data_IF_209930236299
#
_entry.id   IF_209930236299
#
_cell.length_a   1.000
_cell.length_b   1.000
_cell.length_c   1.000
_cell.angle_alpha   90.00
_cell.angle_beta   90.00
_cell.angle_gamma   90.00
#
_symmetry.space_group_name_H-M   'P 1'
#
loop_
_entity.id
_entity.type
_entity.pdbx_description
1 polymer ?
#
# COMPACT_ATOMS: atom_id res chain seq x y z
N UNK A 1 12.38 -19.88 13.76
CA UNK A 1 11.29 -20.11 12.93
C UNK A 1 10.21 -19.31 13.40
N UNK A 2 10.31 -18.06 12.83
CA UNK A 2 8.77 -17.23 13.61
C UNK A 2 7.31 -18.17 12.91
N UNK A 3 6.71 -18.06 14.14
CA UNK A 3 4.81 -18.54 13.87
C UNK A 3 4.21 -18.30 12.98
N UNK A 4 3.81 -19.35 12.07
CA UNK A 4 2.62 -18.47 10.77
C UNK A 4 1.70 -17.77 11.13
N UNK A 5 1.27 -17.95 12.44
CA UNK A 5 0.43 -16.92 13.40
C UNK A 5 0.89 -15.93 12.88
N UNK A 6 2.12 -15.43 13.20
CA UNK A 6 3.07 -13.98 12.93
C UNK A 6 2.56 -13.43 12.29
N UNK A 7 3.14 -13.83 10.94
CA UNK A 7 3.31 -14.08 9.11
C UNK A 7 1.85 -13.56 8.90
N UNK A 8 0.40 -14.32 8.88
CA UNK A 8 -1.02 -14.06 9.20
C UNK A 8 -1.06 -12.78 9.68
N UNK A 9 -0.63 -12.38 11.09
CA UNK A 9 -1.34 -11.30 11.14
C UNK A 9 -0.55 -9.64 10.70
N UNK A 10 0.42 -10.18 10.62
CA UNK A 10 1.32 -9.05 9.63
C UNK A 10 0.39 -9.08 8.37
N UNK A 11 -0.03 -9.74 7.90
CA UNK A 11 -0.81 -9.19 6.52
C UNK A 11 -2.11 -8.62 6.66
N UNK A 12 -2.71 -9.04 7.46
CA UNK A 12 -3.66 -8.85 8.00
C UNK A 12 -3.91 -6.76 8.50
N UNK A 13 -3.02 -6.63 9.38
CA UNK A 13 -2.47 -5.50 9.53
C UNK A 13 -2.49 -4.95 8.31
N UNK A 14 -1.35 -5.34 7.32
CA UNK A 14 -0.83 -4.46 6.22
C UNK A 14 -2.29 -4.41 5.42
N UNK A 15 -3.01 -5.58 5.64
CA UNK A 15 -4.14 -4.59 4.78
C UNK A 15 -5.05 -3.68 5.29
N UNK A 16 -5.24 -3.75 6.88
CA UNK A 16 -6.17 -2.67 7.22
C UNK A 16 -5.50 -1.38 6.90
N UNK A 17 -3.93 -1.14 6.83
CA UNK A 17 -3.45 0.49 7.06
C UNK A 17 -2.90 0.52 5.86
N UNK A 18 -3.54 -0.38 4.83
CA UNK A 18 -3.61 -0.04 3.34
C UNK A 18 -4.79 0.44 2.36
N UNK A 19 -6.01 0.19 3.49
CA UNK A 19 -7.23 0.47 3.38
C UNK A 19 -7.35 2.03 4.23
N UNK A 20 -6.66 2.16 4.84
CA UNK A 20 -6.58 3.87 5.62
C UNK A 20 -6.20 4.71 4.55
N UNK A 21 -4.98 3.59 4.15
CA UNK A 21 -4.39 4.89 3.23
C UNK A 21 -5.08 5.23 1.92
N UNK A 22 -5.56 4.46 1.28
CA UNK A 22 -6.75 4.91 0.54
C UNK A 22 -7.81 5.83 0.76
N UNK A 23 -8.49 5.51 1.99
CA UNK A 23 -9.39 6.33 2.92
C UNK A 23 -8.26 7.75 2.53
N UNK A 24 -6.95 8.01 3.05
CA UNK A 24 -6.71 9.16 3.32
C UNK A 24 -6.51 9.76 2.09
N UNK A 25 -6.09 8.97 0.81
CA UNK A 25 -5.63 9.68 -0.74
C UNK A 25 -7.37 10.10 -0.77
N UNK A 26 -8.49 9.60 -0.71
CA UNK A 26 -9.74 9.71 -1.01
C UNK A 26 -10.49 11.27 -0.48
N UNK A 27 -10.19 11.18 0.97
CA UNK A 27 -10.27 12.08 1.56
C UNK A 27 -9.32 13.56 1.21
N UNK A 28 -8.37 13.24 1.02
CA UNK A 28 -7.49 14.24 0.74
C UNK A 28 -7.58 14.92 -0.76
N UNK A 29 -8.26 14.28 -1.62
CA UNK A 29 -8.58 14.65 -3.07
C UNK A 29 -10.35 15.24 -2.88
N UNK A 30 -10.76 14.76 -1.93
CA UNK A 30 -12.12 16.07 -1.17
C UNK A 30 -11.91 17.35 -1.09
N UNK A 31 -11.03 17.25 -0.17
CA UNK A 31 -9.92 18.45 0.14
C UNK A 31 -9.55 19.43 -0.81
N UNK A 32 -8.79 18.70 -1.84
CA UNK A 32 -8.13 19.48 -2.70
C UNK A 32 -9.26 20.23 -3.69
N UNK A 33 -10.46 19.29 -4.03
CA UNK A 33 -11.47 19.62 -4.96
C UNK A 33 -12.21 20.93 -4.66
N UNK A 34 -12.32 21.23 -3.33
CA UNK A 34 -13.35 22.43 -2.54
C UNK A 34 -12.02 23.54 -2.31
N UNK A 35 -10.99 23.33 -1.94
CA UNK A 35 -10.08 24.39 -2.36
C UNK A 35 -10.01 25.16 -3.59
N UNK A 36 -10.07 24.10 -4.80
CA UNK A 36 -10.03 24.59 -5.64
C UNK A 36 -11.25 25.41 -6.15
N UNK A 37 -12.36 24.86 -5.68
CA UNK A 37 -13.55 25.88 -6.48
C UNK A 37 -13.65 27.35 -5.53
N UNK A 38 -12.91 27.19 -3.80
CA UNK A 38 -12.50 28.59 -3.28
C UNK A 38 -11.50 29.19 -3.93
N UNK A 39 -10.26 28.61 -4.76
CA UNK A 39 -9.38 29.44 -5.39
C UNK A 39 -9.97 29.92 -6.66
N UNK A 40 -11.14 29.55 -7.45
CA UNK A 40 -12.01 29.72 -8.24
C UNK A 40 -12.45 30.83 -8.06
N UNK A 41 -13.53 31.04 -7.24
CA UNK A 41 -13.98 32.30 -6.61
C UNK A 41 -13.66 33.32 -5.90
N UNK A 42 -11.77 33.08 -5.18
CA UNK A 42 -10.95 34.37 -5.40
C UNK A 42 -10.32 34.90 -6.15
N UNK A 43 -9.90 34.04 -7.58
CA UNK A 43 -9.72 34.58 -8.95
C UNK A 43 -10.79 35.38 -9.40
N UNK A 44 -12.02 34.66 -9.38
CA UNK A 44 -13.06 35.75 -9.23
C UNK A 44 -13.40 37.27 -9.18
N UNK A 45 -13.39 37.13 -8.39
CA UNK A 45 -13.07 38.11 -7.11
C UNK A 45 -11.69 39.07 -7.27
N UNK A 46 -11.09 38.87 -7.92
CA UNK A 46 -9.82 39.75 -8.00
C UNK A 46 -8.97 39.29 -6.16
N UNK A 47 -9.71 38.39 -5.84
CA UNK A 47 -8.84 38.23 -3.97
C UNK A 47 -7.56 37.86 -4.19
N UNK A 48 -6.51 38.33 -4.47
CA UNK A 48 -5.06 37.86 -5.27
C UNK A 48 -4.16 37.13 -3.57
N UNK A 49 -4.26 37.58 -2.34
CA UNK A 49 -3.95 37.31 -1.40
C UNK A 49 -4.49 35.70 -0.93
N UNK A 50 -5.87 36.16 -1.02
CA UNK A 50 -6.49 34.61 -1.07
C UNK A 50 -5.89 33.37 -1.85
N UNK A 51 -5.83 34.02 -3.40
CA UNK A 51 -5.43 33.17 -3.86
C UNK A 51 -4.09 32.35 -3.76
N UNK A 52 -3.29 33.66 -3.80
CA UNK A 52 -2.17 32.62 -2.80
C UNK A 52 -2.20 31.99 -1.95
N UNK A 53 -2.65 31.96 -0.66
CA UNK A 53 -2.69 31.33 0.32
C UNK A 53 -3.39 30.10 0.22
N UNK A 54 -4.36 30.01 -0.60
CA UNK A 54 -5.35 28.60 -1.05
C UNK A 54 -4.35 27.93 -2.19
N UNK A 55 -3.55 28.63 -2.73
CA UNK A 55 -2.64 27.90 -3.69
C UNK A 55 -1.59 27.09 -2.80
N UNK A 56 -0.79 27.92 -2.09
CA UNK A 56 0.01 27.31 -1.11
C UNK A 56 -0.19 25.92 -0.42
N UNK A 57 -2.00 26.49 0.29
CA UNK A 57 -2.59 24.87 0.81
C UNK A 57 -2.58 23.82 0.09
N UNK A 58 -3.06 24.32 -1.21
CA UNK A 58 -3.40 23.03 -2.25
C UNK A 58 -1.70 22.66 -2.67
N UNK A 59 -0.44 22.66 -2.62
CA UNK A 59 0.71 22.26 -3.19
C UNK A 59 0.85 21.46 -1.55
N UNK A 60 0.65 21.94 -0.36
CA UNK A 60 0.75 21.33 1.13
C UNK A 60 -0.01 20.20 0.49
N UNK A 61 -1.42 19.80 0.31
CA UNK A 61 -2.11 18.74 -0.04
C UNK A 61 -1.59 18.01 -0.86
N UNK A 62 -1.40 18.41 -1.82
CA UNK A 62 -0.47 17.23 -2.58
C UNK A 62 0.73 16.67 -2.90
N UNK A 63 1.71 17.44 -1.66
CA UNK A 63 2.51 16.68 -1.10
C UNK A 63 2.09 15.93 -0.31
N UNK A 64 0.85 15.76 0.97
CA UNK A 64 0.35 14.41 1.53
C UNK A 64 -0.05 13.83 0.67
N UNK A 65 -0.99 14.25 -0.26
CA UNK A 65 -1.19 12.98 -0.90
C UNK A 65 -0.11 11.99 -1.79
N UNK A 66 0.56 13.01 -2.66
CA UNK A 66 1.88 11.73 -3.27
C UNK A 66 2.33 10.85 -1.93
N UNK A 67 2.87 11.68 -0.70
CA UNK A 67 3.16 10.84 0.11
C UNK A 67 2.43 9.34 0.63
N UNK A 68 1.40 9.33 0.70
CA UNK A 68 0.39 8.20 0.75
C UNK A 68 0.36 7.42 -0.47
N UNK A 69 0.23 7.76 -1.35
CA UNK A 69 0.52 6.88 -2.59
C UNK A 69 1.56 6.57 -2.85
N UNK A 70 2.93 6.81 -2.31
CA UNK A 70 4.00 6.58 -2.39
C UNK A 70 4.06 5.06 -1.44
N UNK A 71 3.48 5.41 -0.12
CA UNK A 71 3.50 4.54 0.79
C UNK A 71 2.80 3.88 0.68
N UNK A 72 1.46 3.55 0.32
CA UNK A 72 0.88 2.02 -0.19
C UNK A 72 1.75 1.65 -1.67
N UNK A 73 2.13 2.15 -2.67
CA UNK A 73 3.09 1.64 -3.19
C UNK A 73 4.20 0.58 -2.97
N UNK A 74 4.89 1.73 -1.82
CA UNK A 74 6.13 0.68 -1.30
C UNK A 74 5.90 -0.58 -0.32
N UNK A 75 4.82 -0.33 0.01
CA UNK A 75 4.12 -1.92 0.83
C UNK A 75 3.31 -2.64 0.04
N UNK A 76 2.71 -2.22 -0.90
CA UNK A 76 2.31 -3.29 -1.97
C UNK A 76 3.03 -4.44 -2.74
N UNK A 77 4.64 -3.71 -2.92
CA UNK A 77 5.90 -4.09 -3.43
C UNK A 77 6.49 -5.50 -2.17
N UNK A 78 6.18 -4.70 -0.68
CA UNK A 78 6.80 -5.36 0.18
C UNK A 78 6.27 -6.99 0.47
N UNK A 79 4.84 -6.31 0.13
CA UNK A 79 3.67 -7.85 0.33
C UNK A 79 3.97 -8.88 -0.73
N UNK A 80 3.98 -8.16 -1.74
CA UNK A 80 4.23 -8.79 -3.10
C UNK A 80 5.85 -10.07 -2.82
N UNK A 81 6.81 -8.78 -2.70
CA UNK A 81 8.45 -9.68 -2.34
C UNK A 81 8.09 -11.20 -1.31
N UNK A 82 7.14 -10.66 -0.11
CA UNK A 82 7.03 -11.92 1.00
C UNK A 82 5.84 -12.81 0.56
N UNK A 83 5.35 -12.56 -0.50
CA UNK A 83 4.92 -13.60 -1.26
C UNK A 83 5.27 -14.75 -2.06
N UNK A 84 6.09 -13.83 -2.49
CA UNK A 84 6.87 -14.53 -3.65
C UNK A 84 8.08 -15.60 -2.41
N UNK A 85 8.98 -14.84 -1.78
CA UNK A 85 9.31 -15.51 -0.77
C UNK A 85 8.67 -16.72 -0.09
N UNK A 86 7.65 -16.37 0.64
CA UNK A 86 6.65 -17.06 1.17
C UNK A 86 6.54 -18.21 0.40
N UNK A 87 5.84 -18.60 -1.13
CA UNK A 87 6.05 -19.72 -1.98
C UNK A 87 7.22 -20.30 -2.15
N UNK A 88 8.72 -19.56 -2.67
CA UNK A 88 10.25 -20.28 -2.59
C UNK A 88 10.14 -21.36 -1.39
N UNK A 89 9.84 -20.97 -0.36
CA UNK A 89 9.67 -21.47 1.21
C UNK A 89 8.67 -22.59 1.00
N UNK A 90 7.69 -22.57 0.87
CA UNK A 90 7.03 -23.80 0.00
C UNK A 90 7.23 -24.73 -0.40
N UNK A 91 7.79 -24.57 -1.47
CA UNK A 91 8.37 -25.18 -2.53
C UNK A 91 9.72 -26.02 -2.19
N UNK A 92 9.93 -25.50 -0.97
CA UNK A 92 11.70 -26.52 -0.18
C UNK A 92 10.81 -26.88 0.39
N UNK A 93 9.75 -26.65 1.08
CA UNK A 93 8.81 -27.55 2.24
C UNK A 93 8.54 -28.80 2.02
N UNK A 94 8.33 -29.13 0.44
CA UNK A 94 7.99 -30.12 -0.22
C UNK A 94 8.66 -31.24 -0.54
N UNK A 95 10.17 -31.38 -0.34
CA UNK A 95 10.97 -32.18 -0.75
C UNK A 95 11.63 -32.68 0.92
N UNK A 96 10.96 -33.34 1.69
CA UNK A 96 11.32 -34.62 2.72
C UNK A 96 10.24 -34.75 3.40
N UNK A 97 9.76 -36.08 2.24
CA UNK A 97 8.32 -37.33 2.92
C UNK A 97 9.28 -38.64 2.75
N UNK A 98 9.45 -39.20 3.12
CA UNK A 98 10.44 -40.74 2.92
C UNK A 98 10.07 -41.57 2.26
N UNK A 99 10.56 -42.18 1.06
CA UNK A 99 10.53 -43.54 0.49
C UNK A 99 11.41 -44.05 0.71
N UNK A 100 11.37 -44.83 1.81
CA UNK A 100 12.21 -46.23 1.72
C UNK A 100 10.94 -47.34 1.80
N UNK A 101 12.15 -48.07 1.08
CA UNK A 101 11.40 -49.83 0.73
C UNK A 101 10.61 -49.84 -0.67
N UNK A 102 10.43 -50.66 -1.34
CA UNK A 102 11.35 -51.70 -1.72
C UNK A 102 11.50 -52.50 -3.54
N UNK A 103 12.43 -53.11 -3.55
CA UNK A 103 12.96 -54.25 -4.30
C UNK A 103 11.62 -54.34 -5.21
N UNK A 104 11.84 -54.29 -6.37
CA UNK A 104 11.58 -55.86 -7.19
C UNK A 104 12.56 -55.70 -8.58
N UNK A 105 13.63 -57.05 -8.36
CA UNK A 105 14.07 -57.50 -9.34
C UNK A 105 13.11 -58.27 -10.88
N UNK A 106 13.71 -57.74 -11.77
CA UNK A 106 13.54 -58.87 -12.88
C UNK A 106 13.65 -57.69 -14.25
N UNK A 107 14.19 -58.06 -15.22
CA UNK A 107 14.98 -59.03 -15.74
C UNK A 107 16.08 -58.39 -16.83
#
# INVERSE_FOLDING_TARGET
MEPISRVIGMLMVEDAELIQCCEQIILLDSKMRDLQVRIQRAKQNRQRTFVYSYTFRMSILQGIRHMYVQYGDRKARRVIVLREEGQWNEEKGSSNGPFKGQLNLER
#
